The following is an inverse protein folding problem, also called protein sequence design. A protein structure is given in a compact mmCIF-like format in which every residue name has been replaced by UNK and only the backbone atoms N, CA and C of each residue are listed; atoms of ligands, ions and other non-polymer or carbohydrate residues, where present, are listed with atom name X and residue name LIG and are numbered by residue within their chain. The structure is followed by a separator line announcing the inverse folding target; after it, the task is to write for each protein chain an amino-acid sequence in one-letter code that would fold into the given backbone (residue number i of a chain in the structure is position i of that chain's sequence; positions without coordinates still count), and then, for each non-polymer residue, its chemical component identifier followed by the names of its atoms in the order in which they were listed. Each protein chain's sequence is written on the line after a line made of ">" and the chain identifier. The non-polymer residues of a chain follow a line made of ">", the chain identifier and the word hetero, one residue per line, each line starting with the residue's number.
data_IF_215487387985
#
_entry.id   IF_215487387985
#
_cell.length_a   1.000
_cell.length_b   1.000
_cell.length_c   1.000
_cell.angle_alpha   90.00
_cell.angle_beta   90.00
_cell.angle_gamma   90.00
#
_symmetry.space_group_name_H-M   'P 1'
#
loop_
_entity.id
_entity.type
_entity.pdbx_description
1 polymer ?
#
# COMPACT_ATOMS: atom_id res chain seq x y z
N UNK A 1 -2.99 -15.44 -5.17
CA UNK A 1 -2.58 -14.83 -3.63
C UNK A 1 -1.12 -14.63 -2.88
N UNK A 2 -0.15 -15.61 -2.43
CA UNK A 2 0.63 -14.89 -1.42
C UNK A 2 1.80 -14.59 -3.00
N UNK A 3 1.85 -14.59 -4.07
CA UNK A 3 2.65 -14.14 -5.15
C UNK A 3 1.84 -12.31 -5.20
N UNK A 4 0.87 -12.29 -5.35
CA UNK A 4 -0.31 -11.40 -5.72
C UNK A 4 -0.13 -10.14 -4.51
N UNK A 5 -0.18 -10.51 -3.09
CA UNK A 5 -0.24 -10.11 -1.85
C UNK A 5 0.88 -9.40 -1.86
N UNK A 6 2.28 -9.69 -2.43
CA UNK A 6 3.34 -9.48 -2.09
C UNK A 6 3.72 -8.45 -3.23
N UNK A 7 3.64 -8.93 -4.09
CA UNK A 7 3.45 -8.01 -5.41
C UNK A 7 2.76 -6.38 -5.21
N UNK A 8 1.66 -6.83 -4.72
CA UNK A 8 0.27 -5.55 -4.92
C UNK A 8 1.47 -4.41 -3.55
N UNK A 9 1.74 -5.27 -2.16
CA UNK A 9 1.92 -4.16 -1.31
C UNK A 9 3.81 -3.50 -1.88
N UNK A 10 3.90 -4.68 -2.56
CA UNK A 10 5.41 -3.86 -2.93
C UNK A 10 5.58 -2.26 -3.86
N UNK A 11 4.13 -2.55 -4.76
CA UNK A 11 3.38 -2.08 -5.59
C UNK A 11 3.66 -0.61 -4.88
N UNK A 12 2.50 -0.82 -3.90
CA UNK A 12 1.88 -0.25 -3.02
C UNK A 12 2.99 1.18 -2.52
N UNK A 13 3.94 0.22 -1.56
CA UNK A 13 5.28 0.62 -0.87
C UNK A 13 5.73 1.56 -1.90
N UNK A 14 6.10 1.26 -2.84
CA UNK A 14 6.84 2.36 -3.90
C UNK A 14 6.27 3.48 -4.52
N UNK A 15 4.68 3.41 -4.08
CA UNK A 15 3.87 4.20 -4.69
C UNK A 15 3.63 5.40 -3.47
N UNK A 16 3.66 5.08 -2.30
CA UNK A 16 3.81 5.52 -1.26
C UNK A 16 4.57 6.44 -1.13
N UNK A 17 5.69 5.74 -0.96
CA UNK A 17 7.15 6.35 -0.99
C UNK A 17 7.41 7.47 -2.10
N UNK A 18 6.97 7.39 -3.12
CA UNK A 18 6.81 8.23 -4.37
C UNK A 18 6.12 9.79 -3.94
N UNK A 19 4.61 9.42 -3.62
CA UNK A 19 3.98 10.21 -2.61
C UNK A 19 4.35 11.22 -1.56
N UNK A 20 5.68 10.57 -0.84
CA UNK A 20 5.62 11.03 0.16
C UNK A 20 6.82 12.38 -0.42
N UNK A 21 7.88 11.74 -0.70
CA UNK A 21 8.61 12.16 -1.77
C UNK A 21 8.37 13.79 -2.08
N UNK A 22 6.93 13.45 -3.03
CA UNK A 22 6.12 14.62 -4.15
C UNK A 22 5.81 15.59 -2.64
N UNK A 23 5.11 15.07 -1.30
CA UNK A 23 5.01 15.64 -0.20
C UNK A 23 5.93 16.65 0.35
N UNK A 24 6.86 15.88 0.49
CA UNK A 24 7.79 16.75 0.90
C UNK A 24 9.15 17.38 0.24
N UNK A 25 8.46 17.99 -1.14
CA UNK A 25 9.50 18.52 -1.90
C UNK A 25 10.30 18.02 -2.70
N UNK A 26 10.98 17.07 -2.55
CA UNK A 26 11.82 15.79 -2.43
C UNK A 26 11.78 15.31 -4.21
N UNK A 27 10.90 14.79 -4.69
CA UNK A 27 11.00 14.16 -5.64
C UNK A 27 11.62 14.91 -6.92
N UNK A 28 12.60 14.24 -7.39
CA UNK A 28 13.18 14.46 -8.76
C UNK A 28 12.37 14.89 -10.04
N UNK A 29 11.15 14.95 -10.12
CA UNK A 29 10.42 14.72 -11.52
C UNK A 29 9.07 15.37 -11.34
N UNK A 30 8.43 16.10 -12.27
CA UNK A 30 6.82 16.01 -11.77
C UNK A 30 6.19 15.12 -12.55
N UNK A 31 5.24 14.35 -11.37
CA UNK A 31 4.18 13.60 -12.18
C UNK A 31 3.47 13.73 -13.56
N UNK A 32 3.17 12.97 -14.82
CA UNK A 32 2.66 13.76 -15.64
C UNK A 32 1.03 12.62 -15.04
N UNK A 33 0.87 12.04 -14.27
CA UNK A 33 -0.17 12.00 -13.68
C UNK A 33 -0.95 12.61 -12.73
N UNK A 34 -2.38 13.28 -12.43
CA UNK A 34 -2.79 14.21 -11.24
C UNK A 34 -2.49 12.85 -9.96
N UNK A 35 -1.91 14.16 -9.02
CA UNK A 35 -1.33 13.43 -7.86
C UNK A 35 -2.49 12.99 -6.86
N UNK A 36 -4.05 13.31 -7.21
CA UNK A 36 -4.98 12.76 -6.38
C UNK A 36 -5.72 11.13 -7.08
N UNK A 37 -5.15 11.05 -8.41
CA UNK A 37 -5.30 9.69 -8.79
C UNK A 37 -4.39 9.22 -8.70
N UNK A 38 -3.10 8.94 -8.42
CA UNK A 38 -2.26 8.30 -7.55
C UNK A 38 -2.36 8.21 -5.90
N UNK A 39 -2.92 8.73 -5.38
CA UNK A 39 -3.51 9.21 -4.19
C UNK A 39 -4.90 7.84 -3.93
N UNK A 40 -5.68 7.72 -5.07
CA UNK A 40 -6.87 7.31 -4.77
C UNK A 40 -6.44 6.45 -5.04
N UNK A 41 -5.03 5.84 -6.18
CA UNK A 41 -4.81 4.77 -6.59
C UNK A 41 -4.04 3.53 -5.32
N UNK A 42 -3.39 4.36 -4.48
CA UNK A 42 -3.21 3.98 -3.03
C UNK A 42 -3.82 3.47 -2.23
N UNK A 43 -5.18 4.13 -1.68
CA UNK A 43 -6.05 3.78 -1.18
C UNK A 43 -6.91 2.33 -2.07
N UNK A 44 -7.22 2.13 -3.22
CA UNK A 44 -7.74 0.99 -3.72
C UNK A 44 -6.64 -0.06 -3.55
N UNK A 45 -5.36 -0.14 -3.67
CA UNK A 45 -4.26 -1.08 -3.52
C UNK A 45 -4.24 -1.57 -2.18
N UNK A 46 -3.92 -0.94 -0.74
CA UNK A 46 -4.42 -0.74 0.46
C UNK A 46 -5.93 -1.44 0.66
N UNK A 47 -6.79 -1.08 0.61
CA UNK A 47 -7.78 -1.90 0.15
C UNK A 47 -8.11 -3.65 -0.17
N UNK A 48 -7.41 -3.47 -1.26
CA UNK A 48 -7.34 -5.09 -1.84
C UNK A 48 -6.67 -5.68 -1.29
N UNK A 49 -5.33 -5.34 -0.43
CA UNK A 49 -3.98 -5.78 0.41
C UNK A 49 -4.94 -6.16 1.41
N UNK A 50 -5.86 -5.65 1.87
CA UNK A 50 -6.87 -5.75 3.09
C UNK A 50 -7.30 -7.00 2.81
N UNK A 51 -8.10 -7.00 1.44
CA UNK A 51 -9.07 -8.37 1.13
C UNK A 51 -8.05 -9.41 1.48
N UNK A 52 -6.68 -8.94 0.44
CA UNK A 52 -6.45 -10.46 0.30
C UNK A 52 -5.76 -11.00 1.87
N UNK A 53 -5.55 -10.16 2.32
CA UNK A 53 -5.13 -10.62 3.77
C UNK A 53 -6.27 -11.31 4.41
N UNK A 54 -7.12 -10.77 4.43
CA UNK A 54 -8.56 -11.37 5.20
C UNK A 54 -8.85 -12.67 4.46
N UNK A 55 -9.02 -12.83 2.90
CA UNK A 55 -8.89 -14.39 2.22
C UNK A 55 -8.10 -15.22 2.99
N UNK A 56 -7.15 -14.96 2.80
CA UNK A 56 -5.57 -15.61 3.29
C UNK A 56 -5.90 -16.18 4.85
N UNK A 57 -6.74 -15.54 5.73
CA UNK A 57 -7.20 -16.41 7.11
C UNK A 57 -8.19 -17.06 7.16
N UNK A 58 -9.36 -17.15 5.62
CA UNK A 58 -10.03 -18.16 6.02
C UNK A 58 -9.50 -19.11 4.73
N UNK A 59 -8.91 -18.51 4.09
CA UNK A 59 -8.16 -19.77 2.98
C UNK A 59 -6.78 -20.92 3.93
N UNK A 60 -6.72 -20.14 5.18
CA UNK A 60 -5.14 -20.61 5.92
C UNK A 60 -4.15 -20.50 5.66
N UNK A 61 -3.95 -19.66 4.50
CA UNK A 61 -2.63 -19.36 3.33
C UNK A 61 -1.84 -18.48 4.40
N UNK A 62 -0.28 -18.71 4.40
CA UNK A 62 0.52 -17.99 5.22
C UNK A 62 0.91 -16.94 4.08
N UNK A 63 1.06 -15.67 4.20
CA UNK A 63 1.36 -14.50 3.23
C UNK A 63 3.11 -14.30 3.84
N UNK A 64 3.15 -15.02 4.48
CA UNK A 64 4.84 -14.58 5.41
C UNK A 64 5.06 -13.56 6.39
N UNK A 65 6.13 -13.29 6.84
CA UNK A 65 6.31 -12.33 7.99
C UNK A 65 5.32 -10.82 7.80
N UNK A 66 4.94 -10.39 8.22
CA UNK A 66 4.32 -9.00 7.81
C UNK A 66 4.99 -8.12 9.09
N UNK A 67 6.06 -7.07 8.80
CA UNK A 67 5.78 -5.83 9.91
C UNK A 67 4.24 -5.01 9.88
N UNK A 68 3.83 -5.75 11.07
CA UNK A 68 2.48 -4.52 11.19
C UNK A 68 3.02 -3.37 11.35
N UNK A 69 3.16 -2.29 10.84
CA UNK A 69 3.40 -1.21 11.10
C UNK A 69 1.84 -0.62 11.89
N UNK A 70 1.41 -1.03 12.49
CA UNK A 70 0.19 -0.36 13.64
C UNK A 70 0.60 0.86 14.07
N UNK A 71 0.49 1.71 12.85
CA UNK A 71 0.22 3.31 12.98
C UNK A 71 -0.44 4.06 12.71
N UNK A 72 -1.52 3.00 13.23
CA UNK A 72 -3.18 4.47 13.28
C UNK A 72 -4.20 3.27 13.51
N UNK A 73 -3.87 3.58 15.02
CA UNK A 73 -5.43 3.10 15.85
C UNK A 73 -5.06 3.28 17.28
N UNK A 74 -5.31 4.50 17.43
CA UNK A 74 -5.63 5.56 18.73
C UNK A 74 -5.51 6.65 18.25
N UNK A 75 -7.02 7.53 18.08
CA UNK A 75 -7.62 8.77 18.38
C UNK A 75 -8.90 8.15 19.19
N UNK A 76 -9.21 8.29 20.52
CA UNK A 76 -10.17 7.92 21.03
C UNK A 76 -9.75 9.34 22.85
#
# INVERSE_FOLDING_TARGET
>A
MRVEYRELTARAGRLRDMLQRYADGTLDFEPTCPISLLSRQLDVMDEYALILRRRANIEHISLGEQRIDTATRDTR
#
